data_IF_643189016793
#
_entry.id   IF_643189016793
#
_cell.length_a   1.000
_cell.length_b   1.000
_cell.length_c   1.000
_cell.angle_alpha   90.00
_cell.angle_beta   90.00
_cell.angle_gamma   90.00
#
_symmetry.space_group_name_H-M   'P 1'
#
loop_
_entity.id
_entity.type
_entity.pdbx_description
1 polymer ?
#
# COMPACT_ATOMS: atom_id res chain seq x y z
N UNK A 1 -6.62 -9.94 24.95
CA UNK A 1 -5.38 -9.82 23.91
C UNK A 1 -5.87 -9.40 22.37
N UNK A 2 -6.32 -10.96 21.91
CA UNK A 2 -6.95 -10.79 20.80
C UNK A 2 -7.78 -9.96 20.12
N UNK A 3 -8.68 -9.51 20.83
CA UNK A 3 -9.24 -8.46 20.00
C UNK A 3 -8.57 -6.91 19.95
N UNK A 4 -7.45 -6.68 20.72
CA UNK A 4 -6.58 -5.29 20.63
C UNK A 4 -5.74 -6.05 19.46
N UNK A 5 -5.10 -6.87 18.99
CA UNK A 5 -4.58 -7.74 18.02
C UNK A 5 -5.56 -7.15 16.82
N UNK A 6 -6.90 -7.34 16.68
CA UNK A 6 -8.11 -7.49 15.89
C UNK A 6 -7.98 -6.19 15.44
N UNK A 7 -8.04 -5.49 16.68
CA UNK A 7 -8.51 -3.70 16.08
C UNK A 7 -6.92 -2.64 15.76
N UNK A 8 -5.89 -3.81 15.59
CA UNK A 8 -4.47 -3.43 15.01
C UNK A 8 -4.76 -3.88 13.34
N UNK A 9 -4.94 -4.80 13.66
CA UNK A 9 -4.63 -5.40 12.36
C UNK A 9 -5.42 -4.36 11.15
N UNK A 10 -7.21 -4.22 11.95
CA UNK A 10 -8.08 -3.44 10.94
C UNK A 10 -7.47 -2.31 10.67
N UNK A 11 -6.94 -1.58 11.96
CA UNK A 11 -6.44 -0.15 11.54
C UNK A 11 -4.99 -0.35 10.55
N UNK A 12 -4.54 -1.23 10.74
CA UNK A 12 -3.20 -1.65 9.91
C UNK A 12 -4.15 -2.44 8.58
N UNK A 13 -5.33 -2.26 8.20
CA UNK A 13 -5.67 -2.72 6.99
C UNK A 13 -6.26 -1.49 6.09
N UNK A 14 -6.96 -0.17 7.20
CA UNK A 14 -7.10 1.03 6.52
C UNK A 14 -5.88 1.71 6.26
N UNK A 15 -4.85 1.46 7.41
CA UNK A 15 -3.23 2.07 6.46
C UNK A 15 -2.96 1.89 5.39
N UNK A 16 -3.16 0.46 4.95
CA UNK A 16 -2.64 0.02 3.47
C UNK A 16 -3.60 1.07 2.17
N UNK A 17 -4.76 1.54 2.69
CA UNK A 17 -5.31 1.83 2.01
C UNK A 17 -5.08 3.62 1.73
N UNK A 18 -5.07 3.94 2.86
CA UNK A 18 -4.22 5.45 3.05
C UNK A 18 -3.20 5.22 3.15
N UNK A 19 -2.38 5.69 2.01
CA UNK A 19 -0.68 5.14 1.70
C UNK A 19 -0.11 6.19 2.45
N UNK A 20 -0.51 6.92 3.92
CA UNK A 20 0.44 7.64 4.81
C UNK A 20 1.08 6.33 6.03
N UNK A 21 0.35 5.42 6.24
CA UNK A 21 0.91 4.19 7.54
C UNK A 21 1.26 3.19 6.74
N UNK A 22 2.46 2.92 7.00
CA UNK A 22 2.91 1.42 6.55
C UNK A 22 1.82 0.49 7.36
N UNK A 23 0.35 -0.19 6.76
CA UNK A 23 -0.36 -1.08 7.27
C UNK A 23 -0.12 -2.06 7.14
N UNK A 24 0.60 -2.58 5.84
CA UNK A 24 0.96 -4.26 5.80
C UNK A 24 2.51 -4.64 7.10
N UNK A 25 3.06 -3.68 7.28
CA UNK A 25 4.02 -3.53 8.75
C UNK A 25 2.63 -3.52 9.97
N UNK A 26 2.03 -2.72 10.22
CA UNK A 26 1.35 -2.83 11.09
C UNK A 26 0.67 -4.23 11.26
N UNK A 27 -0.43 -4.59 10.74
CA UNK A 27 -0.49 -5.77 10.03
C UNK A 27 -0.01 -7.08 10.68
N UNK A 28 1.45 -6.98 10.07
CA UNK A 28 2.81 -8.13 10.54
C UNK A 28 2.76 -7.63 11.86
N UNK A 29 3.01 -6.86 12.59
CA UNK A 29 3.27 -6.44 13.97
C UNK A 29 2.55 -6.61 15.33
N UNK A 30 1.37 -6.90 14.56
CA UNK A 30 -0.19 -7.09 15.59
C UNK A 30 -0.24 -8.53 15.55
N UNK A 31 0.29 -9.22 14.43
CA UNK A 31 0.06 -10.82 14.82
C UNK A 31 1.60 -11.19 14.87
N UNK A 32 2.66 -11.03 14.72
CA UNK A 32 3.73 -11.35 16.12
C UNK A 32 3.71 -11.23 17.12
N UNK A 33 3.14 -10.01 17.82
CA UNK A 33 2.68 -10.01 19.22
C UNK A 33 1.72 -10.83 19.51
N UNK A 34 0.77 -11.27 18.68
CA UNK A 34 -0.27 -12.50 19.41
C UNK A 34 0.77 -13.90 19.51
N UNK A 35 1.40 -14.01 17.75
CA UNK A 35 2.39 -15.31 17.87
C UNK A 35 2.85 -15.60 18.93
N UNK A 36 3.30 -14.54 19.64
CA UNK A 36 4.75 -14.81 20.79
C UNK A 36 4.14 -14.58 22.40
N UNK A 37 2.21 -14.34 22.35
CA UNK A 37 1.46 -14.62 22.94
C UNK A 37 0.95 -16.14 23.36
N UNK A 38 0.45 -16.86 22.25
CA UNK A 38 -0.63 -17.64 22.00
C UNK A 38 0.99 -19.07 22.17
N UNK A 39 2.33 -18.83 21.84
CA UNK A 39 3.25 -20.02 22.29
C UNK A 39 3.18 -21.19 21.85
N UNK A 40 1.74 -21.67 20.77
CA UNK A 40 1.83 -22.77 20.12
C UNK A 40 2.17 -22.74 18.90
N UNK A 41 2.24 -23.81 18.29
CA UNK A 41 2.70 -24.60 16.93
C UNK A 41 1.64 -23.53 15.58
N UNK A 42 0.42 -23.10 16.13
CA UNK A 42 -0.56 -22.28 15.53
C UNK A 42 -0.12 -20.95 15.46
N UNK A 43 0.29 -20.08 16.80
CA UNK A 43 0.86 -18.87 16.71
C UNK A 43 1.91 -19.05 15.43
N UNK A 44 2.94 -20.06 15.37
CA UNK A 44 4.04 -19.98 14.32
C UNK A 44 3.77 -19.81 13.44
N UNK A 45 3.04 -20.54 13.13
CA UNK A 45 2.67 -21.05 11.99
C UNK A 45 1.62 -19.71 11.53
N UNK A 46 0.86 -19.29 11.88
CA UNK A 46 0.20 -18.04 11.43
C UNK A 46 1.33 -17.01 11.09
N UNK A 47 2.21 -16.65 12.12
CA UNK A 47 3.38 -15.45 11.76
C UNK A 47 4.40 -15.98 10.91
N UNK A 48 4.50 -17.33 10.18
CA UNK A 48 5.18 -17.84 9.23
C UNK A 48 4.75 -17.32 7.67
N UNK A 49 3.22 -17.70 8.12
CA UNK A 49 2.36 -16.89 6.79
C UNK A 49 2.07 -16.21 6.29
N UNK A 50 2.07 -15.10 7.34
CA UNK A 50 1.83 -13.53 7.37
C UNK A 50 3.36 -12.87 6.71
N UNK A 51 4.59 -13.53 7.30
CA UNK A 51 6.01 -12.70 7.20
C UNK A 51 6.04 -12.98 5.36
N UNK A 52 5.82 -14.67 4.43
CA UNK A 52 5.93 -14.91 3.23
C UNK A 52 5.20 -13.71 2.95
N UNK A 53 3.55 -13.95 3.22
CA UNK A 53 2.75 -13.62 2.39
C UNK A 53 3.10 -11.67 1.94
N UNK A 54 3.13 -11.34 3.00
CA UNK A 54 3.55 -9.64 3.20
C UNK A 54 4.61 -9.61 2.47
N UNK A 55 5.94 -10.68 2.63
CA UNK A 55 7.16 -10.12 2.48
C UNK A 55 6.88 -10.32 0.68
N UNK A 56 6.04 -11.16 0.29
CA UNK A 56 6.00 -11.54 -0.97
C UNK A 56 5.49 -10.37 -1.53
N UNK A 57 4.26 -9.73 -0.99
CA UNK A 57 3.34 -8.66 -1.51
C UNK A 57 4.08 -7.31 -1.46
N UNK A 58 5.32 -6.88 -0.28
CA UNK A 58 5.93 -5.98 -0.67
C UNK A 58 7.36 -6.28 -2.11
N UNK A 59 7.71 -7.27 -2.60
CA UNK A 59 8.62 -7.39 -3.46
C UNK A 59 7.71 -7.03 -4.97
N UNK A 60 6.79 -7.66 -4.91
CA UNK A 60 5.52 -7.63 -5.76
C UNK A 60 4.81 -6.41 -6.05
N UNK A 61 4.70 -5.02 -5.10
CA UNK A 61 3.82 -3.95 -5.19
C UNK A 61 4.86 -2.97 -5.59
N UNK A 62 6.36 -3.27 -5.50
CA UNK A 62 7.41 -2.40 -6.23
C UNK A 62 7.62 -2.86 -7.45
N UNK A 63 7.54 -4.07 -8.13
CA UNK A 63 8.47 -5.02 -9.29
C UNK A 63 7.53 -4.64 -10.00
N UNK A 64 5.95 -4.77 -10.06
CA UNK A 64 5.15 -5.06 -11.16
C UNK A 64 4.70 -3.56 -11.25
N UNK A 65 4.70 -2.63 -10.36
CA UNK A 65 4.09 -1.44 -10.77
C UNK A 65 5.42 -0.66 -11.69
N UNK A 66 6.78 -0.99 -11.24
CA UNK A 66 7.95 -0.25 -11.74
C UNK A 66 7.99 -0.68 -13.10
N UNK A 67 7.26 -1.47 -13.34
CA UNK A 67 7.79 -2.03 -14.78
C UNK A 67 6.61 -1.41 -15.54
N UNK A 68 5.65 -1.57 -15.21
CA UNK A 68 4.97 -0.92 -16.29
C UNK A 68 4.93 0.55 -16.16
N UNK A 69 5.17 1.56 -14.96
CA UNK A 69 5.79 2.78 -15.44
C UNK A 69 6.87 2.85 -16.52
N UNK A 70 7.90 2.34 -16.12
CA UNK A 70 9.13 1.89 -17.39
C UNK A 70 8.70 1.77 -18.52
N UNK A 71 8.01 0.69 -18.67
CA UNK A 71 6.99 1.16 -20.52
C UNK A 71 6.43 1.72 -20.88
N UNK A 72 5.73 2.19 -19.89
CA UNK A 72 4.75 3.62 -19.66
C UNK A 72 5.50 5.51 -20.53
N UNK A 73 6.95 5.37 -20.30
CA UNK A 73 7.98 5.91 -20.43
C UNK A 73 7.50 7.20 -19.37
N UNK A 74 6.65 6.92 -18.22
CA UNK A 74 7.09 8.34 -16.95
C UNK A 74 8.34 8.06 -16.03
N UNK A 75 8.91 9.23 -16.23
CA UNK A 75 10.14 9.66 -15.42
C UNK A 75 9.71 9.65 -14.20
N UNK A 76 10.94 8.85 -13.07
CA UNK A 76 10.79 9.53 -12.14
C UNK A 76 10.56 10.48 -11.06
N UNK A 77 10.90 11.85 -12.07
CA UNK A 77 10.61 13.14 -11.61
C UNK A 77 9.67 13.43 -11.18
N UNK A 78 8.24 13.19 -12.26
CA UNK A 78 6.82 13.23 -12.53
C UNK A 78 6.40 12.38 -11.57
N UNK A 79 6.76 11.75 -10.85
CA UNK A 79 6.10 10.82 -9.64
C UNK A 79 7.07 11.56 -8.39
N UNK A 80 8.07 12.01 -8.45
CA UNK A 80 8.82 12.49 -7.09
C UNK A 80 7.43 13.84 -7.05
N UNK A 81 7.49 15.05 -8.25
CA UNK A 81 6.98 15.70 -8.04
C UNK A 81 5.03 15.56 -7.62
N UNK A 82 4.71 14.46 -7.72
CA UNK A 82 3.69 13.99 -7.84
C UNK A 82 3.39 13.70 -6.25
N UNK A 83 4.45 13.38 -5.83
CA UNK A 83 4.60 12.51 -4.22
C UNK A 83 4.04 13.79 -2.95
N UNK A 84 5.10 14.78 -3.84
CA UNK A 84 5.53 16.24 -2.81
C UNK A 84 4.31 16.87 -2.92
N UNK A 85 3.21 17.17 -3.89
CA UNK A 85 1.81 18.22 -4.39
C UNK A 85 1.39 17.22 -3.44
N UNK A 86 1.20 16.06 -3.27
CA UNK A 86 0.24 14.60 -2.63
C UNK A 86 0.78 15.20 -0.66
N UNK A 87 2.05 14.74 -0.50
CA UNK A 87 2.30 15.15 0.75
C UNK A 87 1.51 16.78 1.19
N UNK A 88 1.96 18.02 0.23
CA UNK A 88 1.60 19.31 0.30
C UNK A 88 -0.54 19.21 0.94
N UNK A 89 -1.23 18.51 -0.21
CA UNK A 89 -2.10 17.95 -0.22
C UNK A 89 -2.88 17.42 1.16
N UNK A 90 -1.89 16.35 1.52
CA UNK A 90 -2.42 16.18 2.86
C UNK A 90 -2.56 16.97 3.98
N UNK A 91 -1.46 17.98 4.25
CA UNK A 91 -1.37 18.72 4.94
C UNK A 91 -2.69 19.87 5.30
N UNK A 92 -3.00 19.99 3.99
CA UNK A 92 -3.93 21.03 3.85
C UNK A 92 -5.01 20.00 3.95
N UNK A 93 -5.56 19.20 3.10
CA UNK A 93 -7.16 18.37 3.87
C UNK A 93 -6.64 16.82 3.32
N UNK A 94 -6.58 16.31 5.01
CA UNK A 94 -6.13 15.27 5.49
C UNK A 94 -7.09 14.09 4.63
N UNK A 95 -5.77 13.03 3.90
CA UNK A 95 -6.42 11.79 2.93
C UNK A 95 -7.01 12.39 1.54
N UNK A 96 -7.38 12.97 1.76
CA UNK A 96 -8.23 13.80 0.47
C UNK A 96 -7.45 14.64 -0.43
N UNK A 97 -6.54 15.68 0.45
CA UNK A 97 -5.28 16.20 -0.40
C UNK A 97 -4.18 15.31 -1.01
N UNK A 98 -4.09 13.73 -0.62
CA UNK A 98 -3.38 12.83 -0.74
C UNK A 98 -3.49 12.71 -2.01
N UNK A 99 -4.96 12.26 -2.26
CA UNK A 99 -5.41 11.15 -3.52
C UNK A 99 -5.62 12.06 -4.62
N UNK A 100 -5.67 13.68 -4.34
CA UNK A 100 -5.84 14.48 -4.99
C UNK A 100 -4.91 15.22 -5.49
N UNK A 101 -3.95 16.00 -4.66
CA UNK A 101 -2.63 16.56 -5.14
C UNK A 101 -1.68 15.51 -5.86
N UNK A 102 -1.64 14.14 -5.58
CA UNK A 102 -0.23 13.29 -6.40
C UNK A 102 -1.07 12.90 -7.93
N UNK A 103 -2.27 13.19 -8.47
CA UNK A 103 -2.49 13.55 -9.43
C UNK A 103 -2.61 14.14 -10.20
N UNK A 104 -2.39 15.57 -9.54
CA UNK A 104 -2.63 16.77 -9.59
C UNK A 104 -0.74 17.43 -10.30
N UNK A 105 -0.08 16.64 -8.99
CA UNK A 105 1.36 16.93 -9.23
C UNK A 105 2.05 16.23 -10.44
N UNK A 106 1.44 14.31 -10.55
CA UNK A 106 2.17 14.28 -11.67
C UNK A 106 1.15 14.78 -13.47
N UNK A 107 0.28 15.00 -13.18
CA UNK A 107 -0.30 15.78 -14.12
C UNK A 107 0.36 17.23 -14.98
N UNK A 108 0.74 18.09 -14.15
CA UNK A 108 1.84 19.30 -13.86
C UNK A 108 2.67 18.97 -14.48
N UNK A 109 3.58 17.78 -14.14
CA UNK A 109 4.96 17.37 -14.42
C UNK A 109 4.55 17.07 -15.54
N UNK A 110 4.23 16.22 -16.12
CA UNK A 110 3.80 15.50 -17.40
C UNK A 110 3.56 16.49 -18.32
N UNK A 111 2.38 17.63 -18.21
CA UNK A 111 1.95 18.63 -18.89
C UNK A 111 3.00 19.32 -19.46
N UNK A 112 4.65 19.96 -17.97
CA UNK A 112 5.14 20.59 -18.80
C UNK A 112 6.17 19.86 -19.40
N UNK A 113 6.38 18.13 -19.31
CA UNK A 113 7.34 17.87 -19.76
C UNK A 113 6.92 17.20 -21.09
N UNK A 114 5.63 17.34 -21.60
CA UNK A 114 5.07 16.46 -22.66
C UNK A 114 4.34 17.64 -23.59
N UNK A 115 4.08 18.98 -23.08
CA UNK A 115 3.67 20.32 -23.98
C UNK A 115 2.31 20.20 -23.93
N UNK A 116 1.46 18.99 -24.00
CA UNK A 116 -0.34 18.89 -24.58
C UNK A 116 -0.48 18.09 -23.55
N UNK A 117 -2.02 18.75 -22.96
CA UNK A 117 -3.09 17.84 -22.63
C UNK A 117 -3.03 15.94 -22.81
N UNK A 118 -3.40 16.08 -24.58
CA UNK A 118 -3.96 15.31 -24.77
C UNK A 118 -2.50 13.52 -24.94
N UNK A 119 -1.15 14.34 -24.28
CA UNK A 119 -0.47 13.59 -24.02
C UNK A 119 -0.18 13.06 -22.27
N UNK A 120 -0.41 14.20 -21.87
CA UNK A 120 -0.47 14.32 -20.33
C UNK A 120 -1.17 13.66 -19.27
N UNK A 121 -2.61 13.55 -20.43
CA UNK A 121 -3.31 12.91 -19.01
C UNK A 121 -3.39 11.30 -19.12
N UNK A 122 -3.40 10.44 -20.29
CA UNK A 122 -3.04 9.58 -20.94
C UNK A 122 -1.92 8.95 -19.72
N UNK A 123 -0.73 9.85 -19.40
CA UNK A 123 0.46 9.66 -18.95
C UNK A 123 0.31 9.49 -17.28
N UNK A 124 -0.73 10.67 -16.94
CA UNK A 124 -0.88 10.76 -15.23
C UNK A 124 -2.08 9.07 -15.12
N UNK A 125 -2.64 9.03 -16.23
CA UNK A 125 -3.55 7.29 -16.20
C UNK A 125 -2.81 6.41 -15.47
N UNK A 126 -1.92 6.43 -16.33
CA UNK A 126 -0.63 5.18 -15.86
C UNK A 126 -0.23 5.62 -14.84
N UNK A 127 0.38 6.70 -14.35
CA UNK A 127 0.84 6.52 -12.93
C UNK A 127 -0.35 6.41 -11.68
N UNK A 128 -1.55 6.88 -11.74
CA UNK A 128 -2.63 6.50 -11.39
C UNK A 128 -2.85 4.78 -10.70
N UNK A 129 -2.96 4.33 -11.88
CA UNK A 129 -3.01 2.71 -12.37
C UNK A 129 -2.08 2.00 -11.63
N UNK A 130 -0.70 2.10 -11.43
CA UNK A 130 0.38 1.80 -11.07
C UNK A 130 0.13 2.13 -9.11
N UNK A 131 -0.13 2.95 -8.91
CA UNK A 131 -0.19 3.73 -7.93
C UNK A 131 -2.09 2.46 -6.84
N UNK A 132 -2.45 2.39 -7.45
CA UNK A 132 -3.56 2.23 -7.58
C UNK A 132 -3.25 0.37 -7.21
N UNK A 133 -2.66 0.12 -7.98
CA UNK A 133 -2.00 -1.78 -8.36
C UNK A 133 -1.12 -1.97 -7.19
N UNK A 134 -0.27 -1.11 -6.47
CA UNK A 134 0.77 -1.32 -5.91
C UNK A 134 -0.19 -1.46 -4.16
N UNK A 135 -1.45 -0.18 -4.13
CA UNK A 135 -2.32 -0.70 -3.09
C UNK A 135 -3.21 -1.63 -2.95
N UNK A 136 -3.38 -2.29 -4.13
CA UNK A 136 -4.76 -3.31 -3.74
C UNK A 136 -3.36 -4.76 -3.82
N UNK A 137 -1.98 -5.03 -4.29
CA UNK A 137 -1.13 -5.72 -3.98
C UNK A 137 -0.70 -6.23 -2.58
N UNK A 138 -0.55 -4.68 -2.17
CA UNK A 138 -0.62 -4.64 -0.72
C UNK A 138 -1.61 -5.30 0.16
N UNK A 139 -2.99 -4.74 0.16
CA UNK A 139 -3.95 -4.83 0.20
C UNK A 139 -4.33 -6.47 0.18
N UNK A 140 -4.03 -7.00 -0.59
CA UNK A 140 -3.92 -8.57 -0.60
C UNK A 140 -3.62 -9.25 0.00
N UNK A 141 -1.83 -8.80 0.20
CA UNK A 141 -1.29 -9.34 0.89
C UNK A 141 -1.64 -9.39 2.39
N UNK A 142 -1.98 -8.02 3.26
CA UNK A 142 -2.49 -8.18 4.23
C UNK A 142 -3.77 -8.78 4.52
N UNK A 143 -4.50 -8.57 3.87
CA UNK A 143 -5.88 -9.22 3.72
C UNK A 143 -5.55 -11.36 3.82
N UNK A 144 -5.01 -11.49 3.08
CA UNK A 144 -4.35 -13.06 3.31
C UNK A 144 -4.10 -13.36 5.02
N UNK A 145 -2.65 -12.40 4.99
CA UNK A 145 -2.16 -12.40 6.51
C UNK A 145 -3.26 -12.35 7.95
N UNK A 146 -4.22 -10.93 7.11
CA UNK A 146 -5.45 -11.18 8.35
C UNK A 146 -6.02 -12.24 8.41
N UNK A 147 -6.56 -12.75 7.33
CA UNK A 147 -7.20 -14.10 7.19
C UNK A 147 -7.24 -15.33 7.79
N UNK A 148 -5.38 -15.68 7.94
CA UNK A 148 -4.66 -16.65 8.19
C UNK A 148 -5.04 -16.30 9.50
N UNK A 149 -5.05 -15.12 10.49
CA UNK A 149 -4.87 -15.22 11.75
C UNK A 149 -6.18 -14.92 11.80
N UNK A 150 -7.42 -14.76 11.41
CA UNK A 150 -8.60 -14.73 11.57
C UNK A 150 -9.22 -16.24 11.80
N UNK A 151 -8.63 -17.16 11.32
CA UNK A 151 -9.13 -18.86 11.05
C UNK A 151 -8.70 -19.08 11.97
N UNK A 152 -7.55 -18.71 12.48
CA UNK A 152 -6.67 -19.56 13.64
C UNK A 152 -7.44 -19.19 15.41
N UNK A 153 -7.74 -17.69 14.93
CA UNK A 153 -8.74 -17.52 16.11
C UNK A 153 -9.70 -18.47 15.87
N UNK A 154 -10.19 -18.43 15.68
CA UNK A 154 -11.60 -19.05 15.09
C UNK A 154 -12.28 -20.25 15.15
N UNK A 155 -10.69 -21.22 14.60
CA UNK A 155 -10.63 -22.65 14.67
C UNK A 155 -9.82 -22.90 15.82
N UNK A 156 -9.04 -21.93 16.73
CA UNK A 156 -8.16 -22.92 17.22
C UNK A 156 -9.11 -22.39 18.64
#
# INVERSE_FOLDING_TARGET
MTFLVGLAIAVGLVGVVVPVLPGAFLVLGAITVWAFTETNATGWAVLTVAVVVIGCSQVVKYVVPGRRLRQAGIPNASLVVGGLVGIVGFFVIPVVGLFLGFPLGVYAAELQRLGSHALAWPSTRHALAAVGLSILIELAGALLAAGAWLTAVVLG
#
